data_IF_385880731802
#
_entry.id   IF_385880731802
#
_cell.length_a   1.000
_cell.length_b   1.000
_cell.length_c   1.000
_cell.angle_alpha   90.00
_cell.angle_beta   90.00
_cell.angle_gamma   90.00
#
_symmetry.space_group_name_H-M   'P 1'
#
loop_
_entity.id
_entity.type
_entity.pdbx_description
1 polymer ?
#
# COMPACT_ATOMS: atom_id res chain seq x y z
N UNK A 1 -15.36 -9.05 33.10
CA UNK A 1 -15.17 -8.51 32.23
C UNK A 1 -14.22 -8.43 30.89
N UNK A 2 -14.26 -8.94 29.98
CA UNK A 2 -13.44 -9.24 28.84
C UNK A 2 -12.26 -8.20 28.77
N UNK A 3 -11.16 -8.30 28.55
CA UNK A 3 -10.02 -7.62 28.31
C UNK A 3 -10.14 -7.08 27.08
N UNK A 4 -9.93 -5.94 26.65
CA UNK A 4 -9.57 -5.46 25.36
C UNK A 4 -8.84 -6.07 24.38
N UNK A 5 -7.54 -7.01 24.37
CA UNK A 5 -7.13 -8.18 23.57
C UNK A 5 -8.34 -9.16 22.99
N UNK A 6 -9.46 -9.64 24.30
CA UNK A 6 -10.72 -10.84 23.94
C UNK A 6 -11.63 -10.45 22.97
N UNK A 7 -11.56 -8.83 23.25
CA UNK A 7 -12.76 -8.03 21.99
C UNK A 7 -12.11 -8.05 20.47
N UNK A 8 -10.74 -8.00 21.36
CA UNK A 8 -10.33 -7.59 19.54
C UNK A 8 -10.44 -8.50 18.54
N UNK A 9 -9.84 -9.97 19.24
CA UNK A 9 -9.92 -10.97 19.34
C UNK A 9 -11.52 -11.58 18.73
N UNK A 10 -12.59 -11.23 19.49
CA UNK A 10 -13.82 -11.44 18.69
C UNK A 10 -14.27 -11.24 17.64
N UNK A 11 -13.88 -9.85 16.85
CA UNK A 11 -14.13 -8.64 16.87
C UNK A 11 -13.54 -9.36 15.10
N UNK A 12 -11.86 -9.67 15.34
CA UNK A 12 -11.29 -10.02 14.16
C UNK A 12 -12.01 -11.34 13.68
N UNK A 13 -11.58 -12.60 14.63
CA UNK A 13 -12.72 -13.97 14.27
C UNK A 13 -13.58 -13.45 12.95
N UNK A 14 -14.80 -12.86 13.76
CA UNK A 14 -16.02 -12.34 12.88
C UNK A 14 -15.19 -11.56 11.79
N UNK A 15 -14.79 -10.52 11.68
CA UNK A 15 -14.05 -9.76 10.20
C UNK A 15 -13.43 -10.91 9.07
N UNK A 16 -12.78 -12.03 9.89
CA UNK A 16 -11.81 -13.03 9.25
C UNK A 16 -12.81 -13.72 8.33
N UNK A 17 -13.87 -13.80 9.02
CA UNK A 17 -15.13 -14.91 8.21
C UNK A 17 -15.52 -14.35 7.01
N UNK A 18 -15.60 -12.62 6.80
CA UNK A 18 -15.61 -12.74 5.62
C UNK A 18 -15.12 -12.63 4.70
N UNK A 19 -15.50 -13.15 3.36
CA UNK A 19 -14.91 -13.15 1.77
C UNK A 19 -14.70 -11.96 1.33
N UNK A 20 -13.56 -11.05 1.71
CA UNK A 20 -12.94 -9.71 1.18
C UNK A 20 -12.04 -9.84 -0.24
N UNK A 21 -11.74 -11.36 -1.06
CA UNK A 21 -10.80 -11.45 -1.89
C UNK A 21 -10.93 -10.33 -2.77
N UNK A 22 -9.55 -9.84 -3.11
CA UNK A 22 -9.19 -8.90 -4.22
C UNK A 22 -8.23 -9.27 -5.10
N UNK A 23 -8.57 -9.76 -6.54
CA UNK A 23 -9.11 -10.44 -6.86
C UNK A 23 -10.44 -11.76 -6.05
N UNK A 24 -12.07 -12.02 -6.35
CA UNK A 24 -12.53 -11.77 -7.10
C UNK A 24 -13.07 -10.35 -7.25
N UNK A 25 -13.23 -9.34 -6.01
CA UNK A 25 -13.41 -8.27 -5.38
C UNK A 25 -15.28 -8.38 -6.23
N UNK A 26 -15.46 -9.53 -5.14
CA UNK A 26 -17.39 -9.52 -4.97
C UNK A 26 -17.80 -8.72 -3.28
N UNK A 27 -17.18 -7.50 -3.10
CA UNK A 27 -17.58 -7.34 -1.93
C UNK A 27 -19.09 -6.30 -2.56
N UNK A 28 -19.89 -5.97 -1.82
CA UNK A 28 -20.88 -5.08 -1.45
C UNK A 28 -21.32 -4.17 -0.31
N UNK A 29 -22.04 -3.38 -0.68
CA UNK A 29 -22.43 -2.15 0.93
C UNK A 29 -22.93 -3.06 1.98
N UNK A 30 -23.21 -4.22 1.90
CA UNK A 30 -23.25 -5.20 2.90
C UNK A 30 -22.61 -6.41 3.90
N UNK A 31 -22.81 -7.77 3.92
CA UNK A 31 -22.18 -8.00 4.94
C UNK A 31 -20.98 -7.77 5.73
N UNK A 32 -19.75 -7.53 5.83
CA UNK A 32 -18.71 -7.20 6.67
C UNK A 32 -19.31 -5.39 7.19
N UNK A 33 -19.45 -4.76 6.10
CA UNK A 33 -20.15 -3.35 6.57
C UNK A 33 -21.08 -3.55 7.38
N UNK A 34 -22.03 -4.55 6.92
CA UNK A 34 -23.65 -4.39 7.95
C UNK A 34 -23.22 -4.66 8.97
N UNK A 35 -21.92 -5.63 9.68
CA UNK A 35 -21.34 -6.10 10.36
C UNK A 35 -20.54 -4.78 11.18
N UNK A 36 -19.39 -3.59 11.04
CA UNK A 36 -18.96 -2.33 11.47
C UNK A 36 -20.53 -2.24 11.55
N UNK A 37 -21.30 -1.73 11.27
CA UNK A 37 -22.43 -0.58 11.70
C UNK A 37 -23.08 -1.19 13.16
N UNK A 38 -23.27 -2.25 12.66
CA UNK A 38 -23.74 -2.89 14.20
C UNK A 38 -23.10 -2.57 15.52
N UNK A 39 -21.82 -2.68 15.19
CA UNK A 39 -20.61 -2.88 15.96
C UNK A 39 -19.98 -1.72 16.18
N UNK A 40 -20.75 -0.66 15.88
CA UNK A 40 -20.31 1.26 15.87
C UNK A 40 -21.07 1.79 16.20
N UNK A 41 -22.73 1.19 17.80
CA UNK A 41 -23.32 2.09 17.46
C UNK A 41 -22.70 3.83 18.73
N UNK A 42 -23.71 4.54 18.13
CA UNK A 42 -23.37 6.18 18.42
C UNK A 42 -22.78 6.97 17.39
N UNK A 43 -22.07 5.91 16.43
CA UNK A 43 -21.17 6.71 15.10
C UNK A 43 -22.32 6.91 14.00
N UNK A 44 -22.19 8.39 13.45
CA UNK A 44 -22.55 8.29 12.11
C UNK A 44 -22.09 7.85 11.09
N UNK A 45 -22.85 6.46 10.53
CA UNK A 45 -21.93 6.01 9.52
C UNK A 45 -22.33 6.21 7.73
N UNK A 46 -21.95 6.62 7.07
CA UNK A 46 -21.86 6.47 5.83
C UNK A 46 -21.07 5.46 5.22
N UNK A 47 -21.58 4.49 3.92
CA UNK A 47 -21.66 3.55 3.35
C UNK A 47 -21.80 3.67 1.93
N UNK A 48 -20.50 3.82 1.18
CA UNK A 48 -20.67 4.66 -0.60
C UNK A 48 -20.18 3.25 -1.08
N UNK A 49 -20.61 2.91 -1.97
CA UNK A 49 -20.33 1.95 -3.35
C UNK A 49 -19.51 2.87 -4.61
N UNK A 50 -18.59 2.81 -4.70
CA UNK A 50 -17.76 3.82 -6.04
C UNK A 50 -17.54 2.56 -7.23
N UNK A 51 -18.55 1.29 -7.22
CA UNK A 51 -18.07 0.79 -8.40
C UNK A 51 -17.29 -0.10 -8.28
N UNK A 52 -17.78 -1.52 -8.88
CA UNK A 52 -17.09 -2.81 -9.05
C UNK A 52 -15.98 -3.13 -7.77
N UNK A 53 -16.95 -3.26 -6.84
CA UNK A 53 -16.37 -3.24 -5.65
C UNK A 53 -15.77 -2.60 -4.42
N UNK A 54 -15.39 -1.04 -5.21
CA UNK A 54 -14.83 0.18 -4.48
C UNK A 54 -15.69 0.16 -3.57
N UNK A 55 -15.65 -0.31 -2.31
CA UNK A 55 -16.11 0.41 -1.07
C UNK A 55 -15.98 1.44 -0.12
N UNK A 56 -16.36 2.54 0.77
CA UNK A 56 -15.99 2.71 1.88
C UNK A 56 -17.16 3.10 2.31
N UNK A 57 -16.69 3.09 3.87
CA UNK A 57 -17.63 3.04 5.28
C UNK A 57 -16.70 3.92 5.80
N UNK A 58 -17.23 4.95 5.90
CA UNK A 58 -17.04 6.11 6.86
C UNK A 58 -17.54 6.26 8.08
N UNK A 59 -17.12 6.11 9.45
CA UNK A 59 -17.78 6.28 11.06
C UNK A 59 -17.19 7.38 11.36
N UNK A 60 -18.26 8.24 11.96
CA UNK A 60 -17.59 9.45 12.57
C UNK A 60 -18.67 9.28 13.94
N UNK A 61 -17.93 9.84 15.23
CA UNK A 61 -18.25 9.92 16.58
C UNK A 61 -17.76 11.49 16.86
N UNK A 62 -18.42 12.17 17.38
CA UNK A 62 -17.70 13.50 18.18
C UNK A 62 -17.15 14.72 17.38
N UNK A 63 -16.01 14.83 17.45
CA UNK A 63 -15.49 15.98 16.47
C UNK A 63 -13.91 15.86 16.88
N UNK A 64 -13.31 14.09 16.11
CA UNK A 64 -11.83 13.83 16.41
C UNK A 64 -10.99 14.67 15.36
N UNK A 65 -10.27 14.49 16.10
CA UNK A 65 -9.04 15.56 16.08
C UNK A 65 -8.31 14.51 14.79
N UNK A 66 -8.22 13.21 14.57
CA UNK A 66 -7.72 11.86 13.96
C UNK A 66 -8.68 11.19 13.11
N UNK A 67 -8.09 10.95 11.90
CA UNK A 67 -8.87 9.85 11.39
C UNK A 67 -7.95 8.47 11.19
N UNK A 68 -8.98 7.29 11.56
CA UNK A 68 -8.02 6.30 10.95
C UNK A 68 -8.68 5.40 9.95
N UNK A 69 -7.57 5.13 8.71
CA UNK A 69 -7.91 4.31 7.80
C UNK A 69 -7.26 3.01 7.92
N UNK A 70 -8.15 1.95 7.10
CA UNK A 70 -7.83 0.84 7.41
C UNK A 70 -8.17 0.15 6.05
N UNK A 71 -8.19 -0.61 4.86
CA UNK A 71 -8.15 -1.08 4.19
C UNK A 71 -8.82 -2.58 4.72
N UNK A 72 -10.16 -3.49 4.42
CA UNK A 72 -10.82 -4.34 4.37
C UNK A 72 -10.73 -5.43 3.49
N UNK A 73 -10.49 -5.38 2.48
CA UNK A 73 -10.10 -6.33 0.91
C UNK A 73 -8.68 -7.10 1.79
N UNK A 74 -8.59 -7.74 0.72
CA UNK A 74 -7.50 -8.78 0.84
C UNK A 74 -7.01 -9.27 -0.34
N UNK A 75 -5.42 -10.00 -0.51
CA UNK A 75 -5.04 -10.52 -1.66
C UNK A 75 -6.18 -11.82 -1.56
N UNK A 76 -6.22 -12.47 -2.56
CA UNK A 76 -6.34 -14.03 -2.82
C UNK A 76 -5.46 -14.84 -1.88
N UNK A 77 -6.09 -15.99 -1.24
CA UNK A 77 -5.65 -16.86 -0.75
C UNK A 77 -4.62 -17.95 -1.34
N UNK A 78 -3.36 -18.39 -1.07
CA UNK A 78 -2.67 -19.41 -1.63
C UNK A 78 -2.80 -20.42 -1.93
N UNK A 79 -2.41 -21.68 -2.31
CA UNK A 79 -3.17 -23.25 -2.22
C UNK A 79 -2.25 -23.83 -1.64
N UNK A 80 -1.21 -23.06 -1.02
CA UNK A 80 -0.44 -23.53 0.21
C UNK A 80 -1.12 -23.06 1.77
N UNK A 81 -2.24 -22.82 1.78
CA UNK A 81 -2.60 -22.63 3.31
C UNK A 81 -2.95 -24.17 3.86
N UNK A 82 -2.73 -24.14 5.20
CA UNK A 82 -2.91 -25.57 5.74
C UNK A 82 -4.24 -25.70 6.21
N UNK A 83 -4.95 -24.74 6.52
CA UNK A 83 -6.55 -24.87 6.38
C UNK A 83 -7.46 -23.91 6.12
N UNK A 84 -8.82 -23.82 6.29
CA UNK A 84 -9.55 -22.63 5.75
C UNK A 84 -9.05 -21.48 5.90
N UNK A 85 -8.22 -20.32 4.86
CA UNK A 85 -8.23 -18.70 5.27
C UNK A 85 -9.38 -17.99 6.08
N UNK A 86 -10.35 -18.36 5.80
CA UNK A 86 -11.75 -17.80 6.58
C UNK A 86 -12.27 -17.79 7.60
N UNK A 87 -11.46 -19.08 8.75
CA UNK A 87 -11.38 -19.77 9.93
C UNK A 87 -10.34 -19.20 10.29
N UNK A 88 -10.44 -18.09 11.30
CA UNK A 88 -9.78 -17.84 11.88
C UNK A 88 -9.31 -19.08 13.52
N UNK A 89 -7.78 -19.53 13.52
CA UNK A 89 -7.39 -20.24 14.24
C UNK A 89 -6.36 -19.69 15.64
N UNK A 90 -6.74 -19.66 16.17
CA UNK A 90 -5.82 -19.01 17.46
C UNK A 90 -5.00 -20.52 18.20
N UNK A 91 -3.82 -19.81 18.09
CA UNK A 91 -2.52 -20.59 19.04
C UNK A 91 -2.11 -19.69 20.35
N UNK A 92 -1.26 -20.52 20.78
CA UNK A 92 -1.14 -19.49 22.23
C UNK A 92 -0.30 -18.63 22.16
N UNK A 93 0.10 -17.92 21.46
CA UNK A 93 1.13 -16.37 20.95
C UNK A 93 0.58 -15.84 19.94
N UNK A 94 -0.55 -16.41 18.85
CA UNK A 94 -0.82 -15.89 17.54
C UNK A 94 -2.19 -16.28 17.29
N UNK A 95 -2.53 -15.51 16.26
CA UNK A 95 -4.09 -15.61 15.61
C UNK A 95 -3.40 -15.74 13.85
N UNK A 96 -4.26 -16.79 13.21
CA UNK A 96 -3.65 -17.15 11.96
C UNK A 96 -5.33 -17.18 10.97
N UNK A 97 -5.08 -16.61 10.40
CA UNK A 97 -6.20 -16.39 9.13
C UNK A 97 -5.90 -15.54 8.09
N UNK A 98 -6.67 -15.21 6.72
CA UNK A 98 -6.92 -14.17 5.92
C UNK A 98 -7.25 -13.39 6.62
N UNK A 99 -5.86 -11.79 6.10
CA UNK A 99 -6.34 -10.52 6.58
C UNK A 99 -5.68 -10.74 8.64
N UNK A 100 -5.59 -11.24 8.61
CA UNK A 100 -5.70 -10.94 10.54
C UNK A 100 -4.09 -10.21 10.31
N UNK A 101 -2.78 -10.26 9.86
CA UNK A 101 -2.01 -8.94 9.84
C UNK A 101 -2.49 -7.82 8.77
N UNK A 102 -2.78 -8.53 7.34
CA UNK A 102 -3.13 -7.57 6.75
C UNK A 102 -4.47 -7.24 5.78
N UNK A 103 -5.11 -6.42 6.31
CA UNK A 103 -4.96 -5.75 7.75
C UNK A 103 -6.27 -5.60 9.35
N UNK A 104 -7.20 -6.84 8.38
CA UNK A 104 -8.27 -6.79 9.36
C UNK A 104 -7.99 -6.63 11.11
N UNK A 105 -6.60 -7.36 11.45
CA UNK A 105 -6.26 -6.92 12.89
C UNK A 105 -6.10 -5.92 12.97
N UNK A 106 -6.44 -4.87 12.44
CA UNK A 106 -6.37 -3.33 12.72
C UNK A 106 -7.74 -2.71 13.04
N UNK A 107 -8.32 -3.43 12.15
CA UNK A 107 -9.85 -2.85 12.10
C UNK A 107 -10.63 -3.04 13.10
N UNK A 108 -10.34 -4.63 13.27
CA UNK A 108 -11.33 -5.62 14.92
C UNK A 108 -10.64 -4.96 16.18
N UNK A 109 -9.15 -4.02 16.09
CA UNK A 109 -9.10 -3.58 17.54
C UNK A 109 -9.46 -1.94 17.37
N UNK A 110 -9.34 -1.26 15.92
CA UNK A 110 -10.42 0.20 16.12
C UNK A 110 -12.02 0.08 16.68
N UNK A 111 -12.46 -1.54 16.32
CA UNK A 111 -13.92 -1.61 16.88
C UNK A 111 -13.84 -2.13 18.34
N UNK A 112 -12.64 -2.27 18.74
CA UNK A 112 -12.84 -3.05 20.55
C UNK A 112 -12.45 -1.55 21.11
N UNK A 113 -11.53 -0.77 20.57
CA UNK A 113 -11.29 0.57 21.39
C UNK A 113 -12.75 1.56 21.41
N UNK A 114 -12.90 1.28 20.18
CA UNK A 114 -14.57 2.32 20.03
C UNK A 114 -15.25 1.78 20.97
N UNK A 115 -15.59 0.87 21.00
CA UNK A 115 -16.08 0.32 22.22
C UNK A 115 -16.01 0.35 23.48
N UNK A 116 -14.85 0.52 24.08
CA UNK A 116 -14.09 0.41 25.16
C UNK A 116 -14.57 1.78 25.88
N UNK A 117 -15.05 2.66 25.43
CA UNK A 117 -15.54 4.23 25.80
C UNK A 117 -16.32 4.90 24.81
N UNK A 118 -16.38 6.28 25.43
CA UNK A 118 -16.64 7.17 24.37
C UNK A 118 -16.42 8.46 23.47
N UNK A 119 -15.31 8.27 23.72
CA UNK A 119 -14.37 9.22 22.92
C UNK A 119 -14.13 9.21 21.75
N UNK A 120 -14.19 10.87 20.99
CA UNK A 120 -14.19 11.04 19.96
C UNK A 120 -13.46 9.97 18.77
N UNK A 121 -13.75 9.58 17.96
CA UNK A 121 -13.33 8.79 16.91
C UNK A 121 -13.67 8.69 15.27
N UNK A 122 -12.71 8.74 14.64
CA UNK A 122 -13.17 8.58 13.23
C UNK A 122 -12.51 7.84 12.65
N UNK A 123 -13.38 7.00 11.54
CA UNK A 123 -12.78 5.65 11.23
C UNK A 123 -13.14 5.92 9.25
N UNK A 124 -12.28 5.44 8.62
CA UNK A 124 -13.19 5.33 7.32
C UNK A 124 -11.92 4.05 7.01
N UNK A 125 -12.84 2.92 6.20
CA UNK A 125 -12.57 1.56 5.69
C UNK A 125 -12.69 1.43 4.42
N UNK A 126 -11.76 1.27 4.21
CA UNK A 126 -11.59 0.61 2.37
C UNK A 126 -11.63 -0.62 1.94
N UNK A 127 -12.16 -0.72 0.57
CA UNK A 127 -11.99 -2.16 0.14
C UNK A 127 -11.04 -2.14 -1.21
N UNK A 128 -10.91 -1.50 -1.70
CA UNK A 128 -10.02 -1.22 -2.95
C UNK A 128 -8.16 -0.97 -3.11
N UNK A 129 -7.87 -1.22 -1.92
CA UNK A 129 -6.08 -1.07 -1.91
C UNK A 129 -5.47 -2.16 -2.54
N UNK A 130 -5.97 -3.33 -2.12
CA UNK A 130 -4.99 -4.62 -2.98
C UNK A 130 -5.80 -4.60 -4.22
N UNK A 131 -6.72 -4.18 -5.02
CA UNK A 131 -6.94 -3.59 -6.27
C UNK A 131 -6.08 -2.55 -6.92
N UNK A 132 -4.87 -1.84 -5.76
CA UNK A 132 -4.41 -0.91 -6.63
C UNK A 132 -5.09 0.05 -6.88
N UNK A 133 -6.45 0.18 -6.88
CA UNK A 133 -7.64 1.06 -6.94
C UNK A 133 -7.80 2.34 -6.06
N UNK A 134 -7.63 3.98 -6.19
CA UNK A 134 -7.47 4.68 -5.13
C UNK A 134 -9.10 5.35 -5.25
N UNK A 135 -9.98 4.95 -5.39
CA UNK A 135 -11.39 4.99 -5.34
C UNK A 135 -11.80 5.80 -4.42
N UNK A 136 -11.41 5.15 -3.35
CA UNK A 136 -12.41 4.88 -2.03
C UNK A 136 -11.34 5.95 -1.62
N UNK A 137 -10.17 6.39 -1.23
CA UNK A 137 -9.25 7.25 -0.57
C UNK A 137 -9.63 8.69 -1.92
N UNK A 138 -9.88 8.69 -2.83
CA UNK A 138 -10.11 9.97 -3.75
C UNK A 138 -11.47 10.47 -3.40
N UNK A 139 -12.51 9.35 -3.39
CA UNK A 139 -14.08 10.57 -2.87
C UNK A 139 -13.68 10.75 -1.38
N UNK A 140 -13.09 10.17 -0.78
CA UNK A 140 -13.17 10.54 0.65
C UNK A 140 -11.97 12.06 0.81
N UNK A 141 -10.94 12.47 -0.05
CA UNK A 141 -10.08 13.30 -0.23
C UNK A 141 -11.17 14.73 -0.52
N UNK A 142 -11.79 14.35 -1.37
CA UNK A 142 -12.60 15.31 -2.26
C UNK A 142 -13.64 16.42 -1.38
N UNK A 143 -14.24 15.56 -0.23
CA UNK A 143 -14.77 16.05 1.12
C UNK A 143 -13.86 16.90 1.85
N UNK A 144 -12.82 17.14 1.63
CA UNK A 144 -11.92 18.12 2.38
C UNK A 144 -11.94 18.24 4.44
N UNK A 145 -12.32 16.87 4.81
CA UNK A 145 -12.50 17.26 6.24
C UNK A 145 -11.52 17.69 6.91
N UNK A 146 -11.78 18.36 8.01
CA UNK A 146 -10.68 18.91 8.50
C UNK A 146 -9.62 18.20 10.13
N UNK A 147 -9.43 17.00 9.64
CA UNK A 147 -8.30 16.04 10.37
C UNK A 147 -6.86 16.61 10.44
N UNK A 148 -6.49 16.55 11.49
CA UNK A 148 -5.06 17.05 11.84
C UNK A 148 -4.53 16.45 11.14
N UNK A 149 -4.22 15.00 11.38
CA UNK A 149 -3.75 13.64 11.08
C UNK A 149 -4.52 12.65 10.45
N UNK A 150 -3.92 11.67 9.57
CA UNK A 150 -4.48 9.96 9.14
C UNK A 150 -3.59 9.16 9.39
N UNK A 151 -4.25 8.30 10.31
CA UNK A 151 -3.38 7.35 10.67
C UNK A 151 -3.71 6.14 10.09
N UNK A 152 -3.23 5.55 8.93
CA UNK A 152 -2.74 4.62 8.37
C UNK A 152 -2.20 3.33 8.50
N UNK A 153 -3.61 1.97 8.85
CA UNK A 153 -3.13 1.05 9.57
C UNK A 153 -2.25 0.23 8.36
N UNK A 154 -1.13 -0.70 8.45
CA UNK A 154 -0.44 -1.57 8.02
C UNK A 154 0.71 -2.07 8.89
N UNK A 155 1.26 -3.39 8.43
CA UNK A 155 1.73 -4.01 9.00
C UNK A 155 3.16 -3.57 9.65
N UNK A 156 3.20 -2.53 11.00
CA UNK A 156 4.50 -1.72 11.28
C UNK A 156 5.10 -1.98 11.99
N UNK A 157 4.62 -3.97 13.03
CA UNK A 157 4.71 -4.37 14.24
C UNK A 157 4.50 -2.90 15.54
N UNK A 158 3.44 -2.48 15.22
CA UNK A 158 2.85 -1.38 16.06
C UNK A 158 3.78 0.26 16.14
N UNK A 159 4.40 0.38 15.28
CA UNK A 159 5.85 1.59 15.30
C UNK A 159 5.02 2.71 13.76
N UNK A 160 5.04 3.97 14.72
CA UNK A 160 4.74 4.53 13.53
C UNK A 160 5.98 5.16 12.59
N UNK A 161 5.60 4.65 11.17
CA UNK A 161 6.10 4.98 9.81
C UNK A 161 6.17 6.23 9.28
N UNK A 162 7.01 6.94 9.28
CA UNK A 162 6.88 8.48 8.70
C UNK A 162 7.58 8.65 7.30
N UNK A 163 7.59 7.54 6.45
CA UNK A 163 8.20 7.46 5.11
C UNK A 163 8.37 6.49 4.50
N UNK A 164 7.59 6.08 3.40
CA UNK A 164 7.84 4.94 2.15
C UNK A 164 8.22 5.43 0.87
N UNK A 165 8.47 4.54 0.27
CA UNK A 165 8.73 4.58 -1.36
C UNK A 165 7.51 4.60 -2.12
N UNK A 166 7.66 5.50 -2.87
CA UNK A 166 6.22 5.45 -3.98
C UNK A 166 6.86 4.32 -4.93
N UNK A 167 5.91 3.99 -5.30
CA UNK A 167 5.68 3.28 -7.17
C UNK A 167 5.31 3.82 -8.46
N UNK A 168 6.26 3.27 -9.20
CA UNK A 168 5.65 3.78 -10.95
C UNK A 168 6.34 2.04 -11.49
N UNK A 169 5.13 2.16 -12.67
CA UNK A 169 5.33 0.57 -13.30
C UNK A 169 5.47 1.23 -14.76
N UNK A 170 6.27 0.86 -15.83
CA UNK A 170 6.26 1.15 -17.00
C UNK A 170 6.34 0.20 -18.03
N UNK A 171 5.44 0.20 -19.21
CA UNK A 171 5.86 -0.59 -20.59
C UNK A 171 6.58 0.47 -22.00
N UNK A 172 7.16 -0.71 -22.12
CA UNK A 172 7.92 0.32 -23.11
C UNK A 172 7.84 -1.30 -24.59
N UNK A 173 7.86 -0.40 -25.47
CA UNK A 173 7.85 -1.49 -26.94
C UNK A 173 9.14 -0.47 -28.20
N UNK A 174 9.76 -1.89 -28.33
CA UNK A 174 10.63 -1.12 -29.20
C UNK A 174 10.52 -1.62 -30.69
N UNK A 175 11.14 -1.04 -31.49
CA UNK A 175 10.59 -1.46 -33.16
C UNK A 175 11.70 -1.67 -33.80
N UNK A 176 11.62 -3.16 -34.09
CA UNK A 176 13.21 -3.51 -35.73
C UNK A 176 12.58 -3.59 -37.05
N UNK A 177 13.45 -4.15 -37.73
CA UNK A 177 13.44 -4.30 -38.93
C UNK A 177 13.72 -6.06 -38.77
N UNK A 178 12.86 -6.82 -39.27
CA UNK A 178 13.05 -7.93 -39.63
C UNK A 178 14.10 -8.75 -40.62
N UNK A 179 15.28 -9.47 -40.50
CA UNK A 179 16.25 -10.26 -41.42
C UNK A 179 16.99 -11.13 -41.20
N UNK A 180 17.73 -11.40 -41.71
CA UNK A 180 18.41 -12.51 -41.79
C UNK A 180 19.97 -12.29 -40.85
N UNK A 181 20.33 -12.91 -39.58
CA UNK A 181 21.43 -12.48 -38.75
C UNK A 181 22.86 -12.32 -39.15
N UNK A 182 22.93 -13.10 -40.63
CA UNK A 182 23.82 -13.29 -41.14
C UNK A 182 24.68 -11.86 -42.10
N UNK A 183 23.05 -11.12 -42.74
CA UNK A 183 23.21 -9.53 -43.02
C UNK A 183 24.10 -8.87 -42.29
N UNK A 184 25.15 -7.71 -43.25
CA UNK A 184 25.07 -6.40 -42.58
C UNK A 184 24.57 -5.75 -41.94
N UNK A 185 24.17 -5.17 -40.83
CA UNK A 185 23.50 -4.65 -39.95
C UNK A 185 23.62 -3.64 -39.63
N UNK A 186 22.82 -2.58 -39.43
CA UNK A 186 22.48 -1.13 -38.64
C UNK A 186 22.22 -2.27 -36.99
N UNK A 187 22.94 -1.66 -36.00
CA UNK A 187 23.05 -2.02 -34.99
C UNK A 187 21.69 -1.70 -33.91
N UNK A 188 20.89 -0.86 -34.63
CA UNK A 188 19.44 -0.06 -33.87
C UNK A 188 18.40 -1.09 -34.56
N UNK A 189 18.73 -1.86 -35.73
CA UNK A 189 17.37 -2.94 -36.46
C UNK A 189 17.31 -3.70 -35.72
N UNK A 190 17.75 -4.30 -34.45
CA UNK A 190 17.10 -5.24 -33.61
C UNK A 190 16.42 -4.67 -32.37
N UNK A 191 15.40 -4.53 -32.41
CA UNK A 191 14.05 -4.16 -31.31
C UNK A 191 14.79 -5.03 -29.91
N UNK A 192 15.36 -6.19 -29.97
CA UNK A 192 15.47 -6.70 -28.44
C UNK A 192 17.73 -5.89 -28.30
N UNK A 193 18.00 -5.59 -29.05
CA UNK A 193 19.33 -4.89 -28.82
C UNK A 193 19.08 -3.81 -28.70
N UNK A 194 17.86 -2.70 -28.72
CA UNK A 194 17.45 -1.58 -28.49
C UNK A 194 17.08 -1.83 -26.77
N UNK A 195 16.20 -3.28 -26.88
CA UNK A 195 15.74 -3.09 -25.08
C UNK A 195 16.64 -3.72 -23.73
N UNK A 196 17.77 -4.22 -25.18
CA UNK A 196 19.21 -4.44 -24.04
C UNK A 196 20.11 -3.34 -23.60
N UNK A 197 20.37 -2.20 -24.59
CA UNK A 197 20.93 -1.27 -24.37
C UNK A 197 20.26 -0.25 -23.44
N UNK A 198 18.51 0.06 -23.83
CA UNK A 198 18.26 0.77 -22.76
C UNK A 198 18.21 0.16 -21.38
N UNK A 199 18.10 -1.06 -21.47
CA UNK A 199 17.95 -1.83 -19.45
C UNK A 199 19.74 -1.81 -19.50
N UNK A 200 20.87 -1.78 -20.06
CA UNK A 200 22.32 -1.55 -19.48
C UNK A 200 22.24 0.01 -19.20
N UNK A 201 21.87 1.30 -19.88
CA UNK A 201 21.63 2.60 -19.50
C UNK A 201 20.66 2.47 -18.15
N UNK A 202 19.72 1.88 -18.02
CA UNK A 202 18.54 2.12 -16.93
C UNK A 202 19.32 1.60 -15.46
N UNK A 203 19.92 0.41 -15.52
CA UNK A 203 20.54 -0.20 -14.43
C UNK A 203 22.06 1.00 -13.74
N UNK A 204 22.86 1.27 -15.19
CA UNK A 204 23.59 2.67 -14.89
C UNK A 204 23.54 3.68 -13.81
N UNK A 205 22.45 3.91 -14.33
CA UNK A 205 21.36 5.22 -13.51
C UNK A 205 20.88 4.68 -12.59
N UNK A 206 20.27 4.05 -12.53
CA UNK A 206 20.22 3.36 -10.70
C UNK A 206 20.97 3.05 -9.94
N UNK A 207 22.39 2.56 -10.30
CA UNK A 207 23.49 2.46 -9.74
C UNK A 207 24.07 3.95 -9.45
N UNK A 208 23.91 5.13 -9.75
CA UNK A 208 24.37 6.32 -9.77
C UNK A 208 23.75 6.61 -8.57
N UNK A 209 22.41 6.65 -8.36
CA UNK A 209 21.45 7.10 -7.57
C UNK A 209 21.69 6.01 -6.42
N UNK A 210 22.88 5.29 -5.80
CA UNK A 210 22.68 4.70 -4.60
C UNK A 210 23.04 5.31 -3.59
N UNK A 211 23.22 6.24 -3.19
CA UNK A 211 23.72 7.63 -2.40
C UNK A 211 22.52 8.01 -1.87
N UNK A 212 21.77 8.21 -2.80
CA UNK A 212 20.24 9.10 -2.56
C UNK A 212 19.82 8.52 -0.98
N UNK A 213 19.61 9.63 -0.32
CA UNK A 213 19.19 8.97 1.33
C UNK A 213 17.42 10.13 1.38
N UNK A 214 16.76 9.22 2.42
CA UNK A 214 15.12 9.97 2.75
C UNK A 214 15.22 9.13 3.43
N UNK A 215 15.11 9.86 5.05
CA UNK A 215 14.19 8.97 6.65
C UNK A 215 14.85 7.71 6.88
N UNK A 216 16.28 7.25 6.35
CA UNK A 216 17.08 6.35 6.42
C UNK A 216 16.46 5.31 5.02
N UNK A 217 15.68 5.52 4.21
CA UNK A 217 15.66 5.27 2.99
C UNK A 217 16.97 5.52 2.28
N UNK A 218 17.26 4.48 1.69
CA UNK A 218 18.95 4.18 0.66
C UNK A 218 18.51 3.87 -1.15
N UNK A 219 18.94 4.99 -1.82
CA UNK A 219 18.96 4.62 -3.64
C UNK A 219 17.76 4.39 -4.07
N UNK A 220 17.33 4.53 -5.29
CA UNK A 220 16.31 3.75 -5.93
C UNK A 220 16.13 2.07 -6.23
N UNK A 221 15.01 1.66 -5.72
CA UNK A 221 14.90 0.72 -6.39
C UNK A 221 14.32 0.25 -7.70
N UNK A 222 15.08 -0.95 -8.26
CA UNK A 222 14.47 -0.81 -9.58
C UNK A 222 14.16 -2.59 -10.21
N UNK A 223 13.36 -2.69 -10.97
CA UNK A 223 13.52 -4.35 -11.48
C UNK A 223 12.55 -4.17 -12.79
N UNK A 224 13.64 -5.25 -14.22
CA UNK A 224 13.31 -5.02 -14.94
C UNK A 224 12.16 -6.37 -15.29
N UNK A 225 11.25 -6.29 -15.11
CA UNK A 225 10.34 -7.78 -14.29
C UNK A 225 9.82 -8.45 -15.57
N UNK A 226 9.76 -7.87 -16.86
CA UNK A 226 9.39 -8.95 -18.26
C UNK A 226 10.26 -8.21 -19.30
N UNK A 227 10.83 -9.39 -20.35
CA UNK A 227 11.45 -9.23 -21.31
C UNK A 227 10.75 -9.90 -22.35
N UNK A 228 10.13 -9.62 -23.73
CA UNK A 228 9.88 -10.49 -24.52
C UNK A 228 10.21 -10.16 -25.76
N UNK A 229 10.61 -10.63 -26.67
CA UNK A 229 10.95 -9.95 -27.96
C UNK A 229 11.52 -11.17 -29.53
N UNK A 230 11.64 -11.33 -30.17
CA UNK A 230 12.07 -12.01 -30.60
C UNK A 230 11.38 -13.26 -31.30
N UNK A 231 12.00 -14.05 -32.42
CA UNK A 231 11.50 -15.00 -32.73
C UNK A 231 12.48 -16.22 -32.91
N UNK A 232 13.53 -16.52 -33.24
CA UNK A 232 14.77 -17.10 -33.77
C UNK A 232 15.91 -16.47 -33.59
N UNK A 233 17.22 -17.26 -33.30
CA UNK A 233 18.31 -16.77 -33.31
C UNK A 233 18.82 -16.31 -34.20
N UNK A 234 18.86 -17.20 -35.35
CA UNK A 234 19.11 -16.28 -37.07
C UNK A 234 18.41 -15.00 -37.38
N UNK A 235 17.35 -14.70 -36.81
CA UNK A 235 16.48 -13.73 -36.94
C UNK A 235 16.37 -12.40 -36.44
N UNK A 236 16.39 -11.16 -37.43
CA UNK A 236 16.35 -10.04 -36.25
C UNK A 236 15.19 -9.89 -35.61
N UNK A 237 15.49 -9.26 -34.49
CA UNK A 237 13.72 -9.12 -33.90
C UNK A 237 12.89 -7.70 -34.27
N UNK A 238 11.77 -8.08 -34.95
CA UNK A 238 11.08 -6.98 -35.32
C UNK A 238 10.39 -6.08 -34.32
N UNK A 239 10.20 -6.72 -33.09
CA UNK A 239 9.91 -6.25 -32.08
C UNK A 239 10.22 -6.92 -30.74
N UNK A 240 10.00 -5.81 -29.65
CA UNK A 240 10.15 -6.17 -28.31
C UNK A 240 9.46 -5.55 -27.88
N UNK A 241 9.09 -6.11 -26.52
CA UNK A 241 8.65 -5.41 -25.19
C UNK A 241 8.98 -5.74 -24.09
N UNK A 242 9.31 -4.26 -23.14
CA UNK A 242 9.66 -4.81 -21.72
C UNK A 242 8.92 -3.87 -20.64
N UNK A 243 8.78 -4.40 -19.62
CA UNK A 243 8.12 -4.02 -18.52
C UNK A 243 9.13 -3.77 -17.59
N UNK A 244 8.94 -2.81 -16.99
CA UNK A 244 9.89 -2.23 -15.60
C UNK A 244 9.41 -1.38 -14.58
N UNK A 245 9.33 -1.96 -13.34
CA UNK A 245 9.07 -0.92 -12.02
C UNK A 245 10.07 -0.36 -11.30
N UNK A 246 9.84 1.13 -10.53
CA UNK A 246 10.57 1.53 -9.64
C UNK A 246 9.60 2.15 -8.50
N UNK A 247 10.89 2.30 -7.47
CA UNK A 247 10.06 2.66 -6.05
C UNK A 247 10.79 3.94 -5.59
N UNK A 248 10.60 5.22 -6.07
CA UNK A 248 11.17 6.42 -5.68
C UNK A 248 11.50 6.42 -4.04
N UNK A 249 12.60 7.85 -3.89
CA UNK A 249 12.50 8.33 -2.34
C UNK A 249 11.67 9.03 -2.28
N UNK A 250 10.92 9.50 -1.57
CA UNK A 250 9.83 10.64 -1.32
C UNK A 250 10.19 11.85 -1.85
N UNK A 251 12.15 12.19 -2.09
CA UNK A 251 13.03 13.10 -2.41
C UNK A 251 12.99 13.17 -4.24
N UNK A 252 12.50 12.05 -5.03
CA UNK A 252 12.47 12.02 -6.27
C UNK A 252 11.21 12.05 -6.50
N UNK A 253 11.25 13.12 -8.39
CA UNK A 253 10.12 13.13 -8.91
C UNK A 253 9.72 11.72 -9.86
N UNK A 254 8.69 11.47 -9.86
CA UNK A 254 8.31 10.07 -10.38
C UNK A 254 8.48 10.92 -11.93
N UNK A 255 7.85 11.68 -12.34
CA UNK A 255 8.12 12.48 -13.50
C UNK A 255 8.93 12.50 -14.46
N UNK A 256 10.10 13.32 -13.48
CA UNK A 256 11.90 13.75 -13.83
C UNK A 256 12.02 11.92 -14.09
N UNK A 257 12.01 11.03 -13.33
CA UNK A 257 12.65 9.34 -13.27
C UNK A 257 12.19 9.18 -14.88
N UNK A 258 10.67 8.55 -15.15
CA UNK A 258 9.69 8.15 -15.74
C UNK A 258 11.01 9.15 -17.61
N UNK A 259 10.82 10.05 -17.11
CA UNK A 259 10.97 11.29 -18.45
C UNK A 259 12.81 10.88 -18.59
N UNK A 260 13.26 10.25 -17.71
CA UNK A 260 15.15 9.86 -17.77
C UNK A 260 14.75 8.41 -18.19
N UNK A 261 14.09 7.43 -17.95
CA UNK A 261 13.93 6.19 -18.50
C UNK A 261 13.51 5.95 -19.87
N UNK A 262 12.45 7.24 -20.44
CA UNK A 262 12.25 7.24 -21.69
C UNK A 262 13.19 7.51 -22.37
N UNK A 263 14.32 8.52 -21.94
CA UNK A 263 14.96 9.56 -22.59
C UNK A 263 16.39 8.50 -22.86
N UNK A 264 16.53 7.36 -22.54
CA UNK A 264 17.63 6.07 -22.71
C UNK A 264 17.77 5.36 -24.03
N UNK A 265 16.10 6.03 -24.08
CA UNK A 265 15.66 4.66 -25.97
C UNK A 265 16.82 5.31 -26.95
N UNK A 266 17.23 4.48 -27.75
CA UNK A 266 18.04 4.96 -29.13
C UNK A 266 18.27 3.68 -29.76
N UNK A 267 17.10 4.24 -30.77
CA UNK A 267 16.26 5.15 -31.38
C UNK A 267 15.17 5.04 -30.07
N UNK A 268 14.59 6.46 -30.44
CA UNK A 268 13.01 6.53 -29.50
C UNK A 268 12.24 5.41 -29.22
N UNK A 269 11.40 4.52 -28.50
CA UNK A 269 10.90 3.15 -27.98
C UNK A 269 9.89 3.65 -29.11
N UNK A 270 9.35 3.09 -29.79
CA UNK A 270 7.91 2.89 -30.73
C UNK A 270 6.82 3.02 -29.52
N UNK A 271 6.61 2.86 -28.35
CA UNK A 271 5.79 3.16 -26.97
C UNK A 271 6.25 3.10 -25.82
N UNK A 272 6.07 3.48 -24.68
CA UNK A 272 5.85 4.16 -23.55
C UNK A 272 4.90 4.55 -23.15
N UNK A 273 4.46 3.85 -21.52
CA UNK A 273 3.18 3.89 -21.08
C UNK A 273 3.61 3.50 -19.65
N UNK A 274 3.11 4.90 -18.67
CA UNK A 274 2.85 4.30 -17.39
C UNK A 274 1.91 3.19 -16.95
N UNK A 275 2.12 2.44 -16.43
CA UNK A 275 0.66 1.39 -15.84
C UNK A 275 0.37 1.75 -14.78
N UNK A 276 0.56 2.16 -14.13
CA UNK A 276 0.92 2.14 -12.58
C UNK A 276 1.51 3.68 -11.91
N UNK A 277 0.73 3.72 -11.01
CA UNK A 277 1.58 5.31 -10.01
C UNK A 277 0.93 5.29 -8.65
N UNK A 278 1.97 4.93 -7.90
CA UNK A 278 1.48 5.49 -6.06
C UNK A 278 2.79 6.54 -5.65
N UNK A 279 2.43 7.90 -5.37
CA UNK A 279 2.97 8.62 -4.70
C UNK A 279 3.69 7.62 -3.18
N UNK A 280 5.06 8.60 -3.10
CA UNK A 280 5.87 7.85 -2.06
C UNK A 280 5.56 8.97 -0.87
N UNK A 281 5.27 8.64 0.49
CA UNK A 281 5.24 9.40 2.06
C UNK A 281 6.80 9.82 2.44
N UNK A 282 6.40 11.18 2.76
CA UNK A 282 5.44 12.22 2.80
C UNK A 282 5.23 11.96 1.04
N UNK A 283 3.86 12.78 0.63
CA UNK A 283 4.08 13.29 -0.95
C UNK A 283 3.85 14.67 -1.10
N UNK A 284 3.34 14.98 -2.13
CA UNK A 284 3.35 16.63 -2.59
C UNK A 284 4.75 17.40 -2.92
N UNK A 285 4.67 18.55 -2.57
CA UNK A 285 6.41 19.51 -3.29
C UNK A 285 7.64 18.56 -2.25
N UNK A 286 8.74 18.16 -3.41
CA UNK A 286 9.74 17.39 -2.77
C UNK A 286 10.40 18.42 -1.89
N UNK A 287 10.47 19.59 -2.05
CA UNK A 287 11.15 20.39 -1.65
C UNK A 287 10.72 20.42 0.30
N UNK A 288 9.52 20.08 0.44
CA UNK A 288 8.61 20.36 1.62
C UNK A 288 9.04 19.12 2.31
N UNK A 289 9.23 17.87 1.62
CA UNK A 289 9.23 16.32 1.92
C UNK A 289 9.85 15.68 3.35
N UNK A 290 10.72 16.38 3.44
CA UNK A 290 11.39 16.57 5.10
C UNK A 290 10.71 17.26 6.18
N UNK A 291 9.68 18.67 5.57
CA UNK A 291 9.22 19.39 6.93
C UNK A 291 7.92 18.67 7.21
N UNK A 292 7.26 17.66 5.89
CA UNK A 292 6.24 17.04 6.16
C UNK A 292 6.52 15.49 7.01
N UNK A 293 7.68 14.73 6.66
CA UNK A 293 8.05 13.90 7.59
C UNK A 293 8.12 14.47 9.00
N UNK A 294 9.03 15.45 9.27
CA UNK A 294 8.62 16.11 10.89
C UNK A 294 7.60 15.99 11.19
N UNK A 295 6.50 17.11 10.84
CA UNK A 295 5.31 17.52 10.88
C UNK A 295 4.31 15.69 11.45
N UNK A 296 4.46 14.86 10.61
CA UNK A 296 4.32 13.67 11.32
C UNK A 296 5.08 12.67 12.06
N UNK A 297 6.25 13.16 12.38
CA UNK A 297 6.83 13.01 14.12
C UNK A 297 6.39 13.37 14.88
N UNK A 298 5.94 15.17 15.22
CA UNK A 298 5.35 15.76 15.83
C UNK A 298 3.78 14.98 15.95
N UNK A 299 3.51 14.52 15.14
CA UNK A 299 1.92 13.70 15.75
C UNK A 299 2.07 12.63 16.50
N UNK A 300 3.29 11.31 15.83
CA UNK A 300 3.34 10.49 16.54
C UNK A 300 3.91 10.68 18.44
N UNK A 301 5.00 11.60 17.86
CA UNK A 301 5.13 12.02 19.67
C UNK A 301 4.34 12.31 20.84
N UNK A 302 3.38 13.24 20.22
CA UNK A 302 1.75 13.64 20.45
C UNK A 302 1.40 12.45 20.99
N UNK A 303 1.19 11.84 19.90
CA UNK A 303 0.12 10.59 20.47
C UNK A 303 1.18 9.30 21.33
N UNK A 304 2.47 9.28 21.16
CA UNK A 304 3.19 8.68 22.28
C UNK A 304 3.29 7.42 21.40
N UNK A 305 3.76 7.55 20.15
CA UNK A 305 3.55 6.20 19.47
C UNK A 305 5.00 5.79 19.38
N UNK A 306 6.06 4.98 19.35
CA UNK A 306 7.37 4.68 18.85
C UNK A 306 7.35 4.82 17.52
N UNK A 307 8.56 5.42 17.27
CA UNK A 307 8.71 5.91 15.72
C UNK A 307 9.64 4.62 15.12
N UNK A 308 9.42 3.80 14.27
CA UNK A 308 9.95 2.91 13.42
C UNK A 308 10.78 3.63 12.33
N UNK A 309 11.04 2.73 11.78
CA UNK A 309 12.17 2.60 10.58
C UNK A 309 11.26 2.95 9.51
N UNK A 310 12.00 3.69 8.40
CA UNK A 310 10.74 3.99 7.46
C UNK A 310 10.90 2.53 6.26
N UNK A 311 9.75 2.32 5.62
CA UNK A 311 9.50 1.11 4.79
C UNK A 311 9.87 1.08 3.58
N UNK A 312 10.07 -0.13 2.36
CA UNK A 312 10.43 -0.18 1.44
C UNK A 312 8.71 0.01 0.74
N UNK A 313 7.99 -0.80 1.50
CA UNK A 313 6.81 -0.79 0.66
C UNK A 313 5.42 0.28 0.33
N UNK A 314 4.60 0.02 -0.38
CA UNK A 314 3.43 1.01 -0.61
C UNK A 314 2.47 1.15 0.24
N UNK A 315 1.44 2.25 0.94
CA UNK A 315 0.55 2.08 1.47
C UNK A 315 -0.53 3.44 1.38
N UNK A 316 -1.39 3.58 1.24
CA UNK A 316 -2.50 5.06 0.62
C UNK A 316 -2.39 5.97 1.77
N UNK A 317 -1.05 5.79 3.12
CA UNK A 317 -1.05 7.15 3.56
C UNK A 317 -0.28 8.37 2.64
N UNK A 318 0.53 8.04 1.75
CA UNK A 318 0.37 8.64 0.74
C UNK A 318 -0.01 9.19 -0.26
N UNK A 319 -1.48 8.83 -0.22
CA UNK A 319 -2.69 9.48 -1.07
C UNK A 319 -3.19 10.96 -0.32
N UNK A 320 -2.92 10.30 1.03
CA UNK A 320 -3.78 11.33 2.08
C UNK A 320 -3.05 12.47 1.97
N UNK A 321 -1.60 12.07 2.05
CA UNK A 321 0.01 12.94 2.20
C UNK A 321 -0.33 13.80 1.05
N UNK A 322 -0.42 13.22 0.19
CA UNK A 322 -1.19 14.13 -1.64
C UNK A 322 -1.87 14.95 -1.51
N UNK A 323 -2.91 14.72 -1.10
CA UNK A 323 -4.45 15.21 -0.54
C UNK A 323 -4.02 16.43 0.52
N UNK A 324 -2.73 16.65 1.01
CA UNK A 324 -2.30 17.39 1.76
C UNK A 324 -2.58 17.55 3.34
N UNK A 325 -3.38 16.13 4.33
CA UNK A 325 -2.80 15.64 5.21
C UNK A 325 -1.47 15.49 6.11
N UNK A 326 -1.43 15.64 6.88
CA UNK A 326 -0.11 14.60 7.68
C UNK A 326 -0.73 13.54 7.92
N UNK A 327 0.25 12.42 7.48
CA UNK A 327 -0.17 11.17 7.20
C UNK A 327 0.93 10.98 8.13
N UNK A 328 0.94 9.32 8.57
CA UNK A 328 1.80 8.14 9.29
C UNK A 328 0.99 6.87 8.92
N UNK A 329 1.76 5.96 8.91
CA UNK A 329 1.26 4.37 9.25
C UNK A 329 1.68 4.14 10.40
N UNK A 330 0.90 3.55 10.94
CA UNK A 330 0.57 2.62 12.30
C UNK A 330 -0.11 1.28 12.23
N UNK A 331 0.09 0.36 12.54
CA UNK A 331 -0.27 -1.00 12.69
C UNK A 331 0.09 -1.94 13.37
N UNK A 332 -0.40 -3.02 13.67
CA UNK A 332 0.13 -4.30 14.66
C UNK A 332 0.57 -5.21 12.71
N UNK A 333 1.01 -6.54 13.64
CA UNK A 333 1.65 -7.86 12.33
C UNK A 333 3.34 -7.00 11.76
N UNK A 334 3.69 -8.30 11.27
CA UNK A 334 5.01 -7.39 10.67
C UNK A 334 4.42 -7.88 8.86
N UNK A 335 4.66 -7.01 8.39
CA UNK A 335 4.72 -6.98 6.44
C UNK A 335 5.36 -8.35 5.96
N UNK A 336 6.00 -9.42 6.89
CA UNK A 336 6.94 -10.33 6.27
C UNK A 336 5.70 -11.63 6.23
N UNK A 337 4.35 -11.16 7.31
CA UNK A 337 3.66 -12.63 7.00
C UNK A 337 2.45 -11.80 6.03
N UNK A 338 2.37 -10.85 5.23
CA UNK A 338 1.63 -10.26 4.42
C UNK A 338 1.54 -10.60 3.22
N UNK A 339 0.47 -11.62 2.47
CA UNK A 339 0.31 -12.14 1.17
C UNK A 339 1.22 -13.93 1.12
N UNK A 340 1.39 -13.97 2.49
CA UNK A 340 2.02 -15.37 2.72
C UNK A 340 0.70 -16.68 3.21
N UNK A 341 0.92 -17.85 2.85
CA UNK A 341 -0.01 -18.76 3.63
C UNK A 341 0.18 -18.92 5.18
N UNK A 342 -0.93 -19.07 5.41
CA UNK A 342 -0.67 -18.99 7.25
C UNK A 342 -0.77 -17.65 7.94
N UNK A 343 -1.17 -16.99 7.36
CA UNK A 343 -0.61 -15.34 7.77
C UNK A 343 -1.13 -15.41 8.64
N UNK A 344 -0.25 -14.81 9.84
CA UNK A 344 -0.16 -14.82 11.47
C UNK A 344 -0.25 -13.13 11.62
N UNK A 345 -1.00 -12.53 13.24
CA UNK A 345 -0.36 -11.51 13.78
C UNK A 345 -0.27 -12.46 14.82
N UNK A 346 0.89 -11.69 15.89
CA UNK A 346 0.93 -12.16 17.31
C UNK A 346 0.04 -11.27 17.88
N UNK A 347 -0.32 -11.82 19.21
CA UNK A 347 -1.01 -11.82 20.26
C UNK A 347 -0.57 -10.65 21.01
N UNK A 348 0.57 -10.36 21.41
CA UNK A 348 1.16 -9.56 21.87
C UNK A 348 1.24 -7.94 20.63
N UNK A 349 1.31 -8.25 19.53
CA UNK A 349 1.47 -7.12 18.45
C UNK A 349 -0.44 -6.64 18.75
N UNK A 350 -1.03 -7.37 19.38
CA UNK A 350 -2.75 -6.71 18.75
C UNK A 350 -2.97 -6.01 20.05
N UNK A 351 -2.45 -6.37 20.96
CA UNK A 351 -2.65 -6.43 22.42
C UNK A 351 -2.44 -4.94 22.41
N UNK A 352 -0.88 -4.68 22.37
CA UNK A 352 -0.22 -3.36 21.88
C UNK A 352 -1.01 -2.14 20.93
N UNK A 353 -1.24 -2.72 19.71
CA UNK A 353 -2.03 -2.13 19.11
C UNK A 353 -3.24 -1.49 19.48
N UNK A 354 -4.28 -2.28 20.08
CA UNK A 354 -5.39 -1.72 20.61
C UNK A 354 -5.35 -0.69 21.67
N UNK A 355 -3.82 -1.34 22.68
CA UNK A 355 -3.61 -0.18 23.79
C UNK A 355 -3.46 1.25 23.52
N UNK A 356 -2.91 0.86 22.22
CA UNK A 356 -2.21 2.74 21.89
C UNK A 356 -3.64 3.40 21.34
N UNK A 357 -4.66 2.57 20.30
CA UNK A 357 -5.42 2.77 19.78
C UNK A 357 -6.60 3.40 21.04
N UNK A 358 -6.99 2.63 22.14
CA UNK A 358 -7.52 2.89 22.99
C UNK A 358 -6.85 3.85 23.63
N UNK A 359 -5.96 4.34 23.87
CA UNK A 359 -5.39 6.04 24.58
C UNK A 359 -5.77 7.06 23.63
N UNK A 360 -5.66 6.72 22.67
CA UNK A 360 -5.61 7.68 21.35
C UNK A 360 -7.20 8.20 21.29
N UNK A 361 -8.24 7.60 21.49
CA UNK A 361 -9.57 7.55 21.68
C UNK A 361 -10.21 8.10 22.70
N UNK A 362 -9.77 7.27 24.20
CA UNK A 362 -10.50 6.94 25.14
C UNK A 362 -9.42 8.08 26.26
N UNK A 363 -8.23 8.26 26.21
CA UNK A 363 -7.38 8.94 26.99
C UNK A 363 -7.03 8.14 27.90
N UNK A 364 -7.17 6.89 27.77
CA UNK A 364 -6.43 5.80 28.77
C UNK A 364 -5.49 5.16 29.01
#
# INVERSE_FOLDING_TARGET
MTTLLENTLTHLEKLVSFDTRNPPRALTTGGIFDYLRQQLPGFKVEVIDHGAGAISFYAVRGTPKYLFNVHLDTVPDSPHWSADPHVMRRQSDRVIGLGVCDIKGAAAALVAAANAGDGDAAFLFSSDEEANDPRCIAAFLARQLPYEAVLIAEPTMGEAVLAHRGISSALMKFSGRAGHASGKQDPSASALHQAMRWGGRALDHVESLAHARFGGLTGLRFNIGRVEGGIKANMIAPSAELRFGFRPLPSMDIDDLLATFAGFAEPAAAHFEETFRGPSLPSGDIARAEERRLAARDVADELGLPIGNAVDFWTEASLFSAGGYTALVFGPGDIAQAHTADEFVTLEQLERYVQSVDRIINGR
#
